data_IF_781971586993
#
_entry.id   IF_781971586993
#
_cell.length_a   1.000
_cell.length_b   1.000
_cell.length_c   1.000
_cell.angle_alpha   90.00
_cell.angle_beta   90.00
_cell.angle_gamma   90.00
#
_symmetry.space_group_name_H-M   'P 1'
#
loop_
_entity.id
_entity.type
_entity.pdbx_description
1 polymer ?
#
# COMPACT_ATOMS: atom_id res chain seq x y z
N UNK A 1 -9.82 3.75 13.13
CA UNK A 1 -9.99 3.45 12.27
C UNK A 1 -9.43 2.21 11.43
N UNK A 2 -10.44 1.67 10.32
CA UNK A 2 -10.41 0.05 9.79
C UNK A 2 -9.24 0.32 9.28
N UNK A 3 -8.58 -1.59 9.16
CA UNK A 3 -7.63 -1.79 8.46
C UNK A 3 -7.01 -1.42 7.28
N UNK A 4 -8.49 -1.21 6.22
CA UNK A 4 -7.90 -0.95 5.11
C UNK A 4 -7.85 0.81 4.99
N UNK A 5 -8.10 1.71 5.64
CA UNK A 5 -8.27 2.92 6.00
C UNK A 5 -7.00 3.14 6.37
N UNK A 6 -6.49 2.22 7.10
CA UNK A 6 -4.91 2.64 7.24
C UNK A 6 -3.89 1.97 6.34
N UNK A 7 -4.30 0.99 5.46
CA UNK A 7 -3.35 0.89 4.81
C UNK A 7 -3.08 1.92 3.51
N UNK A 8 -4.74 2.56 3.18
CA UNK A 8 -4.90 3.67 2.23
C UNK A 8 -4.34 4.34 2.66
N UNK A 9 -3.93 5.17 3.42
CA UNK A 9 -3.15 6.16 4.74
C UNK A 9 -1.79 6.17 4.16
N UNK A 10 -1.45 4.57 4.58
CA UNK A 10 0.26 4.41 4.91
C UNK A 10 0.50 4.48 3.32
N UNK A 11 -0.28 3.49 2.11
CA UNK A 11 0.28 4.14 0.93
C UNK A 11 0.36 5.46 0.50
N UNK A 12 -0.73 6.14 0.45
CA UNK A 12 -0.49 7.64 0.09
C UNK A 12 0.45 8.07 1.02
N UNK A 13 1.04 7.98 2.28
CA UNK A 13 2.24 8.58 2.90
C UNK A 13 3.70 7.65 2.08
N UNK A 14 3.81 6.70 1.75
CA UNK A 14 4.94 6.05 0.97
C UNK A 14 4.87 6.70 -0.12
N UNK A 15 4.04 7.33 -0.75
CA UNK A 15 4.04 7.80 -2.23
C UNK A 15 4.21 9.44 -1.89
N UNK A 16 4.05 9.74 -0.97
CA UNK A 16 4.71 11.35 -0.50
C UNK A 16 6.14 11.41 -0.34
N UNK A 17 6.80 10.22 0.58
CA UNK A 17 7.76 10.22 0.69
C UNK A 17 8.79 10.01 -0.21
N UNK A 18 8.20 9.28 -1.00
CA UNK A 18 9.02 8.88 -2.63
C UNK A 18 9.06 9.93 -3.61
N UNK A 19 7.81 10.70 -3.51
CA UNK A 19 8.03 12.11 -4.67
C UNK A 19 8.96 12.98 -3.63
N UNK A 20 9.25 13.30 -2.49
CA UNK A 20 9.51 13.77 -1.56
C UNK A 20 11.04 13.87 -1.74
N UNK A 21 11.79 12.70 -1.66
CA UNK A 21 12.98 12.41 -1.39
C UNK A 21 13.83 12.70 -2.85
N UNK A 22 12.98 12.93 -4.00
CA UNK A 22 13.48 13.04 -5.29
C UNK A 22 14.60 14.38 -5.53
N UNK A 23 15.84 13.82 -5.98
CA UNK A 23 17.16 14.87 -5.94
C UNK A 23 18.10 14.68 -4.65
N UNK A 24 17.28 14.07 -3.77
CA UNK A 24 17.88 13.71 -2.18
C UNK A 24 19.70 13.08 -2.69
N UNK A 25 20.61 13.42 -2.11
CA UNK A 25 21.64 12.52 -2.16
C UNK A 25 21.28 10.89 -1.81
N UNK A 26 20.65 10.53 -1.10
CA UNK A 26 20.81 8.80 -1.06
C UNK A 26 19.01 8.44 -1.57
N UNK A 27 18.66 9.45 -2.58
CA UNK A 27 17.25 8.61 -3.04
C UNK A 27 17.35 7.58 -3.40
N UNK A 28 18.17 6.87 -4.24
CA UNK A 28 18.45 5.61 -4.43
C UNK A 28 18.00 4.17 -3.61
N UNK A 29 19.07 4.88 -2.54
CA UNK A 29 18.84 4.03 -0.99
C UNK A 29 17.20 3.94 -0.47
N UNK A 30 16.81 5.20 -0.59
CA UNK A 30 15.63 5.06 0.83
C UNK A 30 14.64 5.02 -0.67
N UNK A 31 14.83 4.92 -2.33
CA UNK A 31 14.03 4.23 -2.57
C UNK A 31 13.94 2.86 -2.87
N UNK A 32 14.75 1.93 -2.45
CA UNK A 32 15.37 0.75 -2.53
C UNK A 32 14.09 -0.09 -1.26
N UNK A 33 14.25 0.52 -0.03
CA UNK A 33 13.51 0.35 0.75
C UNK A 33 12.40 0.69 0.60
N UNK A 34 11.72 1.63 0.25
CA UNK A 34 10.49 2.33 0.08
C UNK A 34 9.25 1.82 -0.54
N UNK A 35 9.97 1.12 -1.82
CA UNK A 35 9.84 0.79 -3.07
C UNK A 35 8.60 -0.96 -2.18
N UNK A 36 9.68 -1.64 -2.13
CA UNK A 36 9.04 -2.72 -1.28
C UNK A 36 7.75 -2.50 -0.76
N UNK A 37 8.04 -1.58 0.14
CA UNK A 37 7.09 -1.48 1.49
C UNK A 37 6.13 -1.01 0.24
N UNK A 38 5.64 -0.02 0.06
CA UNK A 38 4.64 0.44 -1.16
C UNK A 38 4.29 -0.69 -1.97
N UNK A 39 4.71 -1.52 -2.62
CA UNK A 39 4.25 -2.77 -3.35
C UNK A 39 3.66 -3.70 -2.36
N UNK A 40 4.20 -3.85 -0.79
CA UNK A 40 3.69 -4.60 0.07
C UNK A 40 2.03 -4.41 0.57
N UNK A 41 2.02 -2.75 0.49
CA UNK A 41 0.69 -2.01 1.17
C UNK A 41 -0.20 -2.33 -0.02
N UNK A 42 0.16 -2.24 -1.12
CA UNK A 42 -0.86 -2.73 -2.34
C UNK A 42 -0.97 -4.26 -2.53
N UNK A 43 -0.29 -5.18 -2.28
CA UNK A 43 -0.50 -6.40 -2.04
C UNK A 43 -1.62 -6.64 -1.15
N UNK A 44 -1.29 -5.93 0.16
CA UNK A 44 -2.19 -5.72 1.29
C UNK A 44 -3.96 -5.43 0.81
N UNK A 45 -3.91 -4.72 0.18
CA UNK A 45 -4.97 -4.22 -0.15
C UNK A 45 -6.00 -4.74 -1.33
N UNK A 46 -5.17 -5.64 -2.22
CA UNK A 46 -5.47 -6.01 -3.33
C UNK A 46 -5.88 -7.15 -2.54
N UNK A 47 -4.97 -7.61 -1.68
CA UNK A 47 -6.08 -9.34 -1.19
C UNK A 47 -7.01 -8.95 -0.19
N UNK A 48 -7.07 -8.05 0.58
CA UNK A 48 -8.64 -7.44 1.27
C UNK A 48 -9.77 -7.06 0.31
N UNK A 49 -9.40 -6.81 -1.07
CA UNK A 49 -10.66 -6.74 -1.89
C UNK A 49 -10.92 -7.95 -2.84
N UNK A 50 -10.43 -8.89 -2.67
CA UNK A 50 -10.52 -10.49 -2.89
C UNK A 50 -11.47 -10.65 -2.15
N UNK A 51 -10.60 -10.95 -0.81
CA UNK A 51 -11.40 -11.47 0.30
C UNK A 51 -12.61 -11.17 0.72
N UNK A 52 -12.86 -9.44 0.14
CA UNK A 52 -14.02 -8.98 0.04
C UNK A 52 -14.86 -9.67 -0.72
N UNK A 53 -14.81 -9.62 -1.58
CA UNK A 53 -15.27 -10.20 -2.66
C UNK A 53 -15.73 -11.70 -2.93
N UNK A 54 -14.94 -12.08 -2.82
CA UNK A 54 -15.16 -13.56 -2.22
C UNK A 54 -16.51 -13.90 -1.33
N UNK A 55 -16.11 -13.13 -0.27
CA UNK A 55 -17.11 -13.43 1.03
C UNK A 55 -18.49 -12.38 0.66
N UNK A 56 -18.57 -11.97 -0.27
CA UNK A 56 -19.92 -11.44 -0.64
C UNK A 56 -20.80 -12.78 -1.78
N UNK A 57 -19.59 -13.03 -2.39
CA UNK A 57 -20.14 -14.40 -3.31
C UNK A 57 -20.48 -15.47 -2.73
N UNK A 58 -19.46 -15.98 -1.07
CA UNK A 58 -20.14 -16.61 -0.46
C UNK A 58 -21.32 -16.64 0.14
N UNK A 59 -21.98 -15.58 0.64
CA UNK A 59 -22.87 -14.82 1.40
C UNK A 59 -24.20 -14.87 0.23
N UNK A 60 -23.99 -14.94 -1.04
CA UNK A 60 -25.26 -14.75 -2.35
C UNK A 60 -25.77 -16.66 -1.84
N UNK A 61 -24.88 -17.46 -1.79
CA UNK A 61 -24.72 -18.43 -2.19
C UNK A 61 -26.07 -19.19 -0.69
#
# INVERSE_FOLDING_TARGET
MDDVTKLILAKYQVEGVIELIKGNPYEQYMFMHLNPVFYELERQLTNQSIAGKIKSNNTEE
#
